data_IF_291078306218
#
_entry.id   IF_291078306218
#
_cell.length_a   1.000
_cell.length_b   1.000
_cell.length_c   1.000
_cell.angle_alpha   90.00
_cell.angle_beta   90.00
_cell.angle_gamma   90.00
#
_symmetry.space_group_name_H-M   'P 1'
#
loop_
_entity.id
_entity.type
_entity.pdbx_description
1 polymer ?
#
# COMPACT_ATOMS: atom_id res chain seq x y z
N UNK A 1 -4.03 12.61 22.82
CA UNK A 1 -4.24 11.68 24.60
C UNK A 1 -3.30 11.93 24.94
N UNK A 2 -3.80 12.17 26.87
CA UNK A 2 -2.76 12.92 27.75
C UNK A 2 -1.69 11.47 27.73
N UNK A 3 -0.52 12.10 28.45
CA UNK A 3 0.79 11.33 28.25
C UNK A 3 0.35 10.05 29.16
N UNK A 4 -0.47 10.35 30.50
CA UNK A 4 -0.78 9.29 31.09
C UNK A 4 -1.92 8.39 30.47
N UNK A 5 -2.94 8.90 29.31
CA UNK A 5 -3.55 7.89 28.88
C UNK A 5 -3.08 6.83 27.86
N UNK A 6 -2.00 7.41 27.53
CA UNK A 6 -1.40 6.05 26.35
C UNK A 6 -0.30 5.15 27.22
N UNK A 7 0.12 5.79 28.80
CA UNK A 7 0.94 4.98 29.28
C UNK A 7 -0.19 3.47 29.63
N UNK A 8 -1.68 4.12 30.19
CA UNK A 8 -2.56 2.96 30.41
C UNK A 8 -2.93 2.23 29.42
N UNK A 9 -3.55 3.07 28.19
CA UNK A 9 -3.34 1.92 27.04
C UNK A 9 -2.70 0.84 26.81
N UNK A 10 -1.16 0.97 27.04
CA UNK A 10 0.09 0.06 26.72
C UNK A 10 -0.18 -0.48 27.80
N UNK A 11 -0.19 -0.86 28.89
CA UNK A 11 -0.69 -1.50 30.45
C UNK A 11 -1.30 -2.63 29.55
N UNK A 12 -2.67 -2.50 29.39
CA UNK A 12 -3.92 -2.56 29.01
C UNK A 12 -3.81 -3.71 28.09
N UNK A 13 -2.74 -3.33 26.54
CA UNK A 13 -2.56 -3.93 25.77
C UNK A 13 -2.07 -5.05 25.65
N UNK A 14 -0.56 -5.04 27.00
CA UNK A 14 0.27 -6.15 27.17
C UNK A 14 -0.47 -6.71 27.61
N UNK A 15 -1.22 -6.58 29.16
CA UNK A 15 -1.97 -7.43 29.62
C UNK A 15 -3.01 -8.51 28.62
N UNK A 16 -3.49 -7.79 27.78
CA UNK A 16 -4.43 -8.63 26.54
C UNK A 16 -3.46 -9.54 26.03
N UNK A 17 -2.24 -8.61 25.42
CA UNK A 17 -1.11 -9.71 24.27
C UNK A 17 -0.77 -11.17 25.80
N UNK A 18 -1.04 -10.73 26.71
CA UNK A 18 -0.70 -12.15 28.07
C UNK A 18 -1.67 -12.97 27.93
N UNK A 19 -2.77 -12.47 27.91
CA UNK A 19 -3.81 -13.25 28.39
C UNK A 19 -4.44 -14.04 26.50
N UNK A 20 -3.54 -13.33 25.65
CA UNK A 20 -4.34 -14.22 24.14
C UNK A 20 -3.00 -15.01 24.20
N UNK A 21 -1.67 -15.07 24.43
CA UNK A 21 -0.70 -15.79 24.37
C UNK A 21 -1.08 -17.03 25.44
N UNK A 22 -1.65 -17.11 26.63
CA UNK A 22 -1.20 -17.82 27.72
C UNK A 22 -2.78 -18.73 27.53
N UNK A 23 -3.90 -18.03 27.24
CA UNK A 23 -4.94 -18.81 26.82
C UNK A 23 -5.58 -19.24 25.62
N UNK A 24 -4.73 -18.93 24.75
CA UNK A 24 -4.51 -19.33 23.51
C UNK A 24 -5.56 -19.06 22.76
N UNK A 25 -6.42 -18.15 22.86
CA UNK A 25 -7.26 -16.81 22.40
C UNK A 25 -6.64 -16.85 20.80
N UNK A 26 -7.40 -16.92 19.99
CA UNK A 26 -6.77 -16.11 18.14
C UNK A 26 -7.13 -15.00 18.70
N UNK A 27 -5.81 -14.18 18.10
CA UNK A 27 -5.41 -13.19 17.70
C UNK A 27 -6.47 -12.50 17.07
N UNK A 28 -7.07 -13.06 15.77
CA UNK A 28 -8.32 -12.37 14.93
C UNK A 28 -9.37 -11.96 15.65
N UNK A 29 -9.60 -12.98 16.88
CA UNK A 29 -10.79 -12.91 17.97
C UNK A 29 -10.76 -11.52 18.53
N UNK A 30 -9.23 -11.43 18.86
CA UNK A 30 -9.64 -10.53 20.12
C UNK A 30 -9.54 -9.25 19.75
N UNK A 31 -8.92 -9.25 18.43
CA UNK A 31 -9.17 -7.92 17.44
C UNK A 31 -10.35 -7.42 16.98
N UNK A 32 -11.15 -8.75 16.25
CA UNK A 32 -12.97 -8.62 16.09
C UNK A 32 -13.43 -7.41 17.22
N UNK A 33 -13.00 -8.30 18.57
CA UNK A 33 -13.69 -7.90 19.86
C UNK A 33 -13.15 -6.46 20.54
N UNK A 34 -12.10 -6.57 20.75
CA UNK A 34 -11.50 -5.58 20.73
C UNK A 34 -11.07 -3.91 20.38
N UNK A 35 -10.75 -4.35 18.75
CA UNK A 35 -9.82 -3.44 18.46
C UNK A 35 -11.07 -2.10 18.38
N UNK A 36 -10.07 -0.75 17.77
CA UNK A 36 -10.99 0.16 17.84
C UNK A 36 -10.30 0.67 16.18
N UNK A 37 -10.26 0.40 15.53
CA UNK A 37 -9.29 0.24 14.32
C UNK A 37 -10.39 -0.27 13.79
N UNK A 38 -10.98 0.27 12.66
CA UNK A 38 -12.40 -0.26 12.11
C UNK A 38 -11.98 -0.92 10.92
N UNK A 39 -10.69 -0.70 10.22
CA UNK A 39 -10.48 -1.12 8.63
C UNK A 39 -9.96 -2.85 9.10
N UNK A 40 -8.79 -2.76 10.09
CA UNK A 40 -8.26 -4.24 10.27
C UNK A 40 -9.28 -4.64 11.10
N UNK A 41 -10.07 -4.21 12.05
CA UNK A 41 -11.19 -4.80 12.46
C UNK A 41 -12.05 -5.46 11.58
N UNK A 42 -12.73 -4.74 10.90
CA UNK A 42 -13.71 -5.69 9.46
C UNK A 42 -12.92 -6.65 8.74
N UNK A 43 -11.31 -6.41 8.58
CA UNK A 43 -10.36 -7.38 8.04
C UNK A 43 -9.91 -8.73 8.43
N UNK A 44 -10.43 -8.81 10.29
CA UNK A 44 -9.60 -9.85 10.93
C UNK A 44 -8.09 -9.48 11.51
N UNK A 45 -8.11 -8.63 11.47
CA UNK A 45 -6.68 -7.86 11.95
C UNK A 45 -5.86 -7.51 10.88
N UNK A 46 -6.22 -7.82 9.69
CA UNK A 46 -4.91 -7.87 8.50
C UNK A 46 -5.04 -6.41 7.77
N UNK A 47 -3.88 -5.79 7.85
CA UNK A 47 -3.39 -4.86 7.06
C UNK A 47 -3.68 -5.02 5.85
N UNK A 48 -3.96 -3.82 5.07
CA UNK A 48 -4.18 -4.02 3.37
C UNK A 48 -3.07 -2.44 2.72
N UNK A 49 -2.45 -3.15 1.60
CA UNK A 49 -1.56 -2.07 1.11
C UNK A 49 -2.64 -1.10 0.55
N UNK A 50 -2.57 0.23 0.64
CA UNK A 50 -3.54 1.05 0.00
C UNK A 50 -2.74 1.71 -1.21
N UNK A 51 -1.77 1.47 -1.04
CA UNK A 51 -0.14 2.71 -2.44
C UNK A 51 -0.80 1.87 -3.65
N UNK A 52 -1.61 2.46 -4.29
CA UNK A 52 -2.03 1.99 -6.07
C UNK A 52 -0.69 1.88 -6.84
N UNK A 53 0.21 2.35 -6.49
CA UNK A 53 1.67 2.66 -7.03
C UNK A 53 2.29 0.87 -6.80
N UNK A 54 2.16 0.75 -5.65
CA UNK A 54 2.42 -0.79 -4.73
C UNK A 54 1.75 -2.10 -5.86
N UNK A 55 2.93 -2.70 -6.24
CA UNK A 55 2.46 -4.42 -6.69
C UNK A 55 1.40 -5.44 -6.11
N UNK A 56 2.07 -4.21 -4.76
CA UNK A 56 0.91 -5.64 -3.25
C UNK A 56 0.52 -4.40 -3.15
N UNK A 57 -0.71 -3.75 -4.34
CA UNK A 57 -1.90 -2.84 -4.42
C UNK A 57 -3.35 -4.22 -3.52
N UNK A 58 -3.97 -3.82 -2.99
CA UNK A 58 -4.98 -4.62 -2.23
C UNK A 58 -4.92 -5.80 -1.53
N UNK A 59 -3.48 -6.27 -1.52
CA UNK A 59 -2.83 -7.61 -0.72
C UNK A 59 -2.92 -7.07 1.06
N UNK A 60 -2.32 -8.08 1.35
CA UNK A 60 -2.06 -8.08 3.06
C UNK A 60 0.07 -8.25 3.05
N UNK A 61 0.08 -8.15 2.10
CA UNK A 61 1.85 -8.33 2.12
C UNK A 61 2.19 -6.95 1.64
N UNK A 62 3.06 -6.58 2.39
CA UNK A 62 3.79 -5.24 2.33
C UNK A 62 4.86 -5.83 2.50
N UNK A 63 6.20 -4.72 1.97
CA UNK A 63 7.24 -4.48 1.88
C UNK A 63 7.71 -3.67 3.02
N UNK A 64 8.77 -3.89 3.23
CA UNK A 64 9.38 -3.33 4.44
C UNK A 64 9.26 -1.61 4.52
N UNK A 65 9.40 -0.85 3.53
CA UNK A 65 9.39 0.10 3.30
C UNK A 65 7.83 0.94 3.22
N UNK A 66 7.20 -0.25 2.79
CA UNK A 66 5.19 0.29 2.90
C UNK A 66 5.13 0.65 4.33
N UNK A 67 5.47 -0.23 5.58
CA UNK A 67 4.93 -0.26 6.20
C UNK A 67 5.15 1.59 6.95
N UNK A 68 4.40 1.45 8.00
CA UNK A 68 4.71 2.49 9.20
C UNK A 68 6.14 2.38 10.14
N UNK A 69 6.95 3.43 10.09
CA UNK A 69 8.34 3.25 10.79
C UNK A 69 8.24 2.40 12.12
N UNK A 70 7.07 2.76 12.91
CA UNK A 70 6.98 2.20 14.11
C UNK A 70 6.64 0.67 13.84
N UNK A 71 5.56 0.38 13.51
CA UNK A 71 5.36 -1.62 12.59
C UNK A 71 6.58 -1.78 11.97
N UNK A 72 7.30 -1.57 11.22
CA UNK A 72 8.76 -1.47 10.55
C UNK A 72 9.47 -2.10 11.78
N UNK A 73 9.89 -1.36 13.06
CA UNK A 73 10.87 -1.61 13.55
C UNK A 73 10.42 -2.54 14.75
N UNK A 74 9.00 -3.16 15.35
CA UNK A 74 8.49 -3.91 15.38
C UNK A 74 8.69 -5.40 14.67
N UNK A 75 8.30 -5.28 13.66
CA UNK A 75 8.28 -6.89 12.77
C UNK A 75 9.62 -7.29 12.53
N UNK A 76 10.64 -6.38 12.42
CA UNK A 76 11.76 -6.68 12.15
C UNK A 76 12.65 -7.81 12.43
N UNK A 77 12.11 -7.54 14.22
CA UNK A 77 12.79 -8.67 15.01
C UNK A 77 11.75 -9.69 15.33
N UNK A 78 10.91 -9.71 14.43
CA UNK A 78 9.75 -10.92 15.23
C UNK A 78 9.51 -12.14 14.01
N UNK A 79 9.61 -13.16 14.87
CA UNK A 79 9.77 -14.62 14.05
C UNK A 79 8.10 -14.93 13.84
N UNK A 80 7.59 -15.07 12.52
CA UNK A 80 6.55 -15.37 11.93
C UNK A 80 5.54 -15.98 13.05
N UNK A 81 4.23 -15.43 13.34
CA UNK A 81 3.07 -16.35 14.76
C UNK A 81 3.34 -15.54 15.65
N UNK A 82 4.63 -14.49 16.01
CA UNK A 82 4.61 -13.42 17.47
C UNK A 82 3.66 -12.36 17.19
N UNK A 83 3.94 -12.03 18.49
CA UNK A 83 2.78 -10.83 18.83
C UNK A 83 3.90 -9.75 19.68
N UNK A 84 3.80 -9.00 18.62
CA UNK A 84 4.49 -7.39 19.68
C UNK A 84 4.27 -7.00 21.07
N UNK A 85 5.17 -6.31 21.79
CA UNK A 85 4.85 -5.89 22.87
C UNK A 85 4.04 -4.48 22.31
N UNK A 86 3.04 -4.32 23.42
CA UNK A 86 2.25 -2.78 22.95
C UNK A 86 3.47 -1.65 22.53
N UNK A 87 3.25 -0.83 21.46
CA UNK A 87 4.08 0.20 21.61
C UNK A 87 3.12 1.69 20.80
N UNK A 88 3.60 2.45 21.09
CA UNK A 88 2.72 3.44 20.21
C UNK A 88 3.91 4.63 19.44
N UNK A 89 2.07 4.43 18.05
CA UNK A 89 2.96 4.70 16.89
C UNK A 89 1.61 5.99 16.61
N UNK A 90 1.82 6.76 15.50
CA UNK A 90 0.83 7.37 14.27
C UNK A 90 0.24 6.99 13.86
N UNK A 91 -1.58 6.74 13.78
CA UNK A 91 -2.01 6.53 13.19
C UNK A 91 -1.98 7.42 12.04
N UNK A 92 -1.96 6.67 10.59
CA UNK A 92 -1.74 7.53 9.27
C UNK A 92 -2.93 8.51 8.95
N UNK A 93 -4.09 8.08 9.39
CA UNK A 93 -4.67 8.92 9.30
C UNK A 93 -5.84 10.30 9.67
N UNK A 94 -5.18 9.94 10.99
CA UNK A 94 -5.84 10.97 11.99
C UNK A 94 -4.39 11.85 12.52
N UNK A 95 -2.96 11.24 12.40
CA UNK A 95 -2.14 11.75 12.84
C UNK A 95 -1.98 11.71 14.51
N UNK A 96 -2.62 11.47 15.04
CA UNK A 96 -3.08 11.13 16.62
C UNK A 96 -1.91 9.91 16.97
N UNK A 97 -1.60 9.80 18.12
CA UNK A 97 -0.60 8.94 19.00
C UNK A 97 -1.88 7.96 19.34
N UNK A 98 -1.60 6.85 19.45
CA UNK A 98 -2.19 5.44 19.30
C UNK A 98 -1.48 4.20 20.14
N UNK A 99 -2.19 3.20 20.45
CA UNK A 99 -1.12 2.40 21.40
C UNK A 99 -1.69 0.94 20.05
N UNK A 100 -0.79 0.15 19.72
CA UNK A 100 -0.74 -0.97 18.79
C UNK A 100 0.10 -2.01 19.52
N UNK A 101 -0.72 -3.26 18.93
CA UNK A 101 -0.19 -4.66 18.80
C UNK A 101 -0.59 -4.98 17.68
N UNK A 102 1.00 -5.71 16.91
CA UNK A 102 1.05 -6.05 15.68
C UNK A 102 1.39 -7.33 15.95
N UNK A 103 1.30 -8.81 14.87
CA UNK A 103 1.48 -9.91 14.82
C UNK A 103 1.35 -10.32 13.62
N UNK A 104 2.81 -10.93 13.39
CA UNK A 104 3.76 -11.05 11.70
C UNK A 104 2.76 -12.46 11.93
N UNK A 105 2.09 -12.94 10.62
CA UNK A 105 2.00 -13.83 10.02
C UNK A 105 2.76 -14.74 9.23
N UNK A 106 3.19 -14.29 8.54
CA UNK A 106 4.58 -14.79 7.68
C UNK A 106 5.32 -13.68 7.25
N UNK A 107 6.63 -13.99 6.82
CA UNK A 107 8.04 -13.35 6.82
C UNK A 107 8.26 -13.84 5.19
N UNK A 108 8.37 -13.73 3.89
CA UNK A 108 8.60 -13.79 3.05
C UNK A 108 10.27 -12.98 2.67
N UNK A 109 11.12 -13.92 2.15
CA UNK A 109 12.46 -13.10 1.61
C UNK A 109 11.97 -12.94 0.28
N UNK A 110 13.08 -11.63 -0.12
CA UNK A 110 12.93 -11.52 -1.10
C UNK A 110 13.59 -12.32 -2.23
N UNK A 111 13.32 -12.94 -2.85
CA UNK A 111 13.52 -13.59 -3.99
C UNK A 111 13.61 -13.17 -5.70
N UNK A 112 14.67 -13.41 -6.97
CA UNK A 112 14.34 -13.14 -7.81
C UNK A 112 12.61 -13.53 -8.38
N UNK A 113 11.67 -13.17 -9.07
CA UNK A 113 10.94 -13.70 -10.08
C UNK A 113 10.66 -14.69 -10.47
N UNK A 114 10.40 -15.84 -10.45
CA UNK A 114 10.06 -16.79 -11.33
C UNK A 114 9.08 -16.99 -12.03
N UNK A 115 9.16 -17.91 -13.27
CA UNK A 115 7.79 -18.19 -14.00
C UNK A 115 7.11 -19.45 -13.13
N UNK A 116 7.60 -20.08 -12.41
CA UNK A 116 7.14 -21.30 -11.78
C UNK A 116 6.26 -20.53 -10.37
N UNK A 117 6.93 -19.63 -9.40
CA UNK A 117 6.37 -19.04 -7.82
C UNK A 117 5.65 -17.70 -8.84
N UNK A 118 5.78 -17.07 -9.36
CA UNK A 118 5.41 -15.42 -9.48
C UNK A 118 4.62 -15.73 -10.76
N UNK A 119 4.05 -16.50 -11.54
CA UNK A 119 3.28 -16.29 -12.72
C UNK A 119 2.56 -15.62 -12.83
N UNK A 120 1.46 -15.58 -12.02
CA UNK A 120 0.41 -14.59 -11.86
C UNK A 120 0.89 -12.99 -11.82
N UNK A 121 1.83 -12.93 -10.90
CA UNK A 121 2.43 -11.93 -10.79
C UNK A 121 3.14 -11.20 -12.18
N UNK A 122 3.63 -11.84 -12.63
CA UNK A 122 4.22 -11.90 -14.06
C UNK A 122 3.54 -12.21 -14.74
N UNK A 123 2.32 -12.87 -14.91
CA UNK A 123 1.51 -12.37 -16.46
C UNK A 123 0.87 -10.79 -15.98
N UNK A 124 0.48 -10.53 -14.83
CA UNK A 124 -0.30 -9.27 -14.68
C UNK A 124 0.40 -7.99 -14.97
N UNK A 125 1.84 -7.93 -14.32
CA UNK A 125 2.52 -7.22 -15.18
C UNK A 125 2.65 -6.47 -16.73
N UNK A 126 2.38 -8.12 -17.34
CA UNK A 126 2.75 -8.00 -18.73
C UNK A 126 1.11 -7.44 -19.20
N UNK A 127 0.77 -7.81 -18.94
CA UNK A 127 -0.82 -8.06 -19.25
C UNK A 127 -0.75 -6.21 -19.02
N UNK A 128 -0.53 -4.69 -17.99
CA UNK A 128 -0.52 -4.19 -17.68
C UNK A 128 0.22 -3.14 -18.30
N UNK A 129 1.54 -3.94 -19.03
CA UNK A 129 2.14 -3.68 -19.83
C UNK A 129 2.05 -3.34 -21.41
N UNK A 130 1.34 -4.47 -21.44
CA UNK A 130 0.87 -4.17 -22.88
C UNK A 130 -0.82 -3.50 -23.36
N UNK A 131 -1.44 -3.08 -22.08
CA UNK A 131 -2.63 -2.26 -21.98
C UNK A 131 -2.31 -0.64 -22.33
N UNK A 132 -1.23 -0.99 -21.38
CA UNK A 132 -0.65 1.16 -21.28
C UNK A 132 0.18 1.11 -23.24
N UNK A 133 0.82 0.20 -23.59
CA UNK A 133 1.33 0.60 -24.53
C UNK A 133 0.07 0.55 -26.09
N UNK A 134 -0.98 -0.16 -25.47
CA UNK A 134 -1.94 0.21 -26.37
C UNK A 134 -2.79 0.97 -26.54
N UNK A 135 -2.60 1.79 -25.18
CA UNK A 135 -3.46 2.70 -25.00
C UNK A 135 -2.33 4.18 -25.44
N UNK A 136 -0.80 3.85 -25.63
CA UNK A 136 -0.30 4.84 -25.98
C UNK A 136 -0.36 5.04 -27.84
N UNK A 137 -0.59 4.16 -28.08
CA UNK A 137 -0.53 3.81 -29.73
C UNK A 137 -2.05 4.15 -30.01
N UNK A 138 -3.23 4.33 -29.23
CA UNK A 138 -4.39 4.58 -30.01
C UNK A 138 -4.60 6.24 -29.43
N UNK A 139 -3.88 6.74 -28.21
CA UNK A 139 -3.65 8.11 -28.48
C UNK A 139 -3.14 8.84 -29.15
N UNK A 140 -2.05 8.32 -29.41
CA UNK A 140 -0.83 8.75 -30.83
C UNK A 140 -2.03 8.66 -32.16
N UNK A 141 -2.71 7.82 -32.68
CA UNK A 141 -3.40 7.42 -33.45
C UNK A 141 -4.71 8.59 -33.45
N UNK A 142 -4.96 8.88 -32.20
CA UNK A 142 -6.13 9.96 -32.15
C UNK A 142 -5.60 11.13 -32.16
N UNK A 143 -4.39 11.79 -31.67
CA UNK A 143 -4.03 13.04 -32.05
C UNK A 143 -3.42 12.98 -33.49
N UNK A 144 -3.11 11.92 -34.08
CA UNK A 144 -3.31 11.87 -35.49
C UNK A 144 -4.14 12.48 -36.53
N UNK A 145 -5.47 11.82 -35.90
CA UNK A 145 -6.84 11.85 -36.45
C UNK A 145 -7.67 13.21 -36.22
N UNK A 146 -7.22 13.61 -34.71
CA UNK A 146 -8.30 14.55 -34.59
C UNK A 146 -7.93 15.64 -35.51
N UNK A 147 -8.72 16.65 -35.14
CA UNK A 147 -8.06 18.50 -35.45
C UNK A 147 -8.42 19.53 -34.20
N UNK A 148 -7.20 19.44 -33.63
CA UNK A 148 -6.93 20.43 -32.67
C UNK A 148 -6.08 22.05 -32.41
N UNK A 149 -6.68 22.53 -32.09
CA UNK A 149 -6.02 23.89 -32.46
C UNK A 149 -5.38 24.55 -31.58
N UNK A 150 -4.08 24.36 -30.98
CA UNK A 150 -3.80 25.30 -29.82
C UNK A 150 -3.04 26.57 -30.14
N UNK A 151 -3.29 27.46 -29.25
CA UNK A 151 -3.27 28.66 -29.46
C UNK A 151 -1.60 29.26 -29.30
N UNK A 152 -0.84 30.00 -29.88
CA UNK A 152 0.69 30.61 -29.94
C UNK A 152 1.29 30.52 -29.08
N UNK A 153 0.58 31.20 -27.45
CA UNK A 153 1.48 30.85 -26.31
C UNK A 153 1.38 29.85 -25.59
N UNK A 154 1.07 28.45 -26.51
CA UNK A 154 0.90 26.99 -25.31
C UNK A 154 1.03 25.97 -26.73
N UNK A 155 1.92 26.87 -27.56
CA UNK A 155 2.67 25.57 -28.66
C UNK A 155 4.04 25.21 -28.30
N UNK A 156 4.57 25.68 -27.17
CA UNK A 156 6.01 25.74 -26.94
C UNK A 156 5.77 25.22 -25.79
N UNK A 157 4.72 24.31 -25.06
CA UNK A 157 4.92 23.62 -23.98
C UNK A 157 5.30 22.35 -24.26
N UNK A 158 5.87 21.69 -22.90
CA UNK A 158 6.15 20.07 -23.36
C UNK A 158 5.12 18.86 -22.94
N UNK A 159 4.37 18.80 -24.07
CA UNK A 159 3.51 17.66 -23.66
C UNK A 159 3.81 16.15 -23.83
N UNK A 160 3.13 15.65 -23.41
CA UNK A 160 3.76 14.29 -22.80
C UNK A 160 3.16 13.36 -24.18
N UNK A 161 2.45 13.21 -25.05
CA UNK A 161 2.76 13.02 -26.33
C UNK A 161 2.77 14.31 -26.93
N UNK A 162 3.62 13.81 -28.42
CA UNK A 162 3.93 14.41 -28.81
C UNK A 162 2.97 14.31 -30.35
N UNK A 163 2.81 15.19 -31.31
CA UNK A 163 1.85 15.33 -32.57
C UNK A 163 0.92 16.45 -32.31
N UNK A 164 0.80 16.59 -31.16
CA UNK A 164 -0.39 17.82 -30.79
C UNK A 164 -0.33 18.90 -31.77
N UNK A 165 1.55 19.39 -32.22
CA UNK A 165 1.47 21.00 -33.31
C UNK A 165 1.81 20.05 -34.79
N UNK A 166 0.89 19.90 -35.19
CA UNK A 166 0.58 19.45 -36.79
C UNK A 166 1.25 20.66 -37.47
N UNK A 167 2.49 21.43 -37.95
CA UNK A 167 3.20 22.24 -38.39
C UNK A 167 2.31 22.93 -39.73
N UNK A 168 2.40 23.91 -39.62
CA UNK A 168 1.57 24.71 -40.98
C UNK A 168 1.77 24.33 -42.46
N UNK A 169 1.48 23.80 -43.06
CA UNK A 169 1.47 23.01 -44.31
C UNK A 169 1.45 24.31 -45.45
N UNK A 170 0.98 25.57 -45.04
CA UNK A 170 0.62 26.35 -45.87
C UNK A 170 1.64 27.76 -45.69
N UNK A 171 2.57 27.43 -46.27
CA UNK A 171 3.35 28.63 -46.68
C UNK A 171 3.75 28.28 -48.35
N UNK A 172 2.59 28.60 -49.31
CA UNK A 172 3.02 29.02 -50.46
C UNK A 172 2.09 29.89 -51.36
#
# INVERSE_FOLDING_TARGET
MAEKDLEEAVIRLDSLRADITQNDIPFEEAVIALSMDKDTRNNRGLMVVRDRSSENYGTSRFEMAELPQEVARQVNNMEPGQISQAFIMKDPKTNQEIVALVKLVARHEGHRATFADDYQLIKTMAENDQKQKKLEKWVESKIAETYVRIEDGWRNCDFVHKGWIKGNKNSK
#
